data_IF_442594746310
#
_entry.id   IF_442594746310
#
_cell.length_a   1.000
_cell.length_b   1.000
_cell.length_c   1.000
_cell.angle_alpha   90.00
_cell.angle_beta   90.00
_cell.angle_gamma   90.00
#
_symmetry.space_group_name_H-M   'P 1'
#
loop_
_entity.id
_entity.type
_entity.pdbx_description
1 polymer ?
#
# COMPACT_ATOMS: atom_id res chain seq x y z
N UNK A 1 35.40 -8.97 55.90
CA UNK A 1 34.74 -7.99 55.46
C UNK A 1 35.03 -7.34 54.16
N UNK A 2 34.13 -7.95 53.43
CA UNK A 2 34.75 -7.47 52.20
C UNK A 2 33.10 -7.20 51.03
N UNK A 3 33.19 -6.03 50.70
CA UNK A 3 31.47 -5.61 50.45
C UNK A 3 31.50 -5.67 49.05
N UNK A 4 30.45 -6.45 48.12
CA UNK A 4 30.61 -7.22 46.81
C UNK A 4 29.63 -5.40 46.52
N UNK A 5 29.81 -4.63 45.94
CA UNK A 5 28.75 -3.33 45.42
C UNK A 5 28.31 -4.33 43.86
N UNK A 6 27.29 -4.10 43.64
CA UNK A 6 26.46 -4.65 42.90
C UNK A 6 26.14 -3.71 42.16
N UNK A 7 26.25 -3.70 40.81
CA UNK A 7 25.83 -2.81 39.35
C UNK A 7 25.05 -2.70 38.80
N UNK A 8 23.72 -2.26 39.38
CA UNK A 8 22.90 -2.07 38.43
C UNK A 8 23.16 -1.45 37.05
N UNK A 9 22.40 -2.38 36.34
CA UNK A 9 22.71 -2.00 34.78
C UNK A 9 21.35 -1.40 34.85
N UNK A 10 21.34 0.30 34.26
CA UNK A 10 20.12 0.68 34.16
C UNK A 10 19.48 1.38 32.80
N UNK A 11 18.54 0.85 32.48
CA UNK A 11 18.12 0.42 31.09
C UNK A 11 17.97 1.72 30.29
N UNK A 12 18.51 1.88 29.26
CA UNK A 12 18.93 3.20 28.47
C UNK A 12 17.45 3.11 27.57
N UNK A 13 16.45 4.48 27.94
CA UNK A 13 15.24 4.86 27.34
C UNK A 13 15.50 4.45 25.69
N UNK A 14 15.32 3.13 24.93
CA UNK A 14 14.93 3.17 23.50
C UNK A 14 13.86 4.56 23.07
N UNK A 15 14.65 5.59 22.66
CA UNK A 15 13.30 6.64 22.47
C UNK A 15 12.85 6.06 21.24
N UNK A 16 11.30 6.35 21.50
CA UNK A 16 10.54 5.80 20.19
C UNK A 16 9.87 7.03 19.48
N UNK A 17 10.50 6.89 18.14
CA UNK A 17 10.37 8.30 17.68
C UNK A 17 8.94 7.69 16.69
N UNK A 18 7.72 8.23 17.19
CA UNK A 18 6.26 7.76 16.62
C UNK A 18 6.10 9.15 15.70
N UNK A 19 5.99 8.55 14.42
CA UNK A 19 5.75 9.42 13.36
C UNK A 19 4.21 9.59 12.82
N UNK A 20 3.94 9.21 13.75
CA UNK A 20 2.21 8.74 13.60
C UNK A 20 1.35 10.03 13.26
N UNK A 21 1.50 10.77 14.15
CA UNK A 21 0.75 12.02 14.46
C UNK A 21 0.50 13.10 13.14
N UNK A 22 1.45 13.17 12.17
CA UNK A 22 1.56 13.96 11.29
C UNK A 22 1.99 13.93 9.98
N UNK A 23 1.68 12.94 9.61
CA UNK A 23 1.46 12.96 8.03
C UNK A 23 0.17 13.30 7.84
N UNK A 24 0.69 14.10 6.79
CA UNK A 24 -0.74 15.04 6.19
C UNK A 24 -1.11 14.15 5.41
N UNK A 25 -2.33 14.05 4.92
CA UNK A 25 -3.44 13.47 4.65
C UNK A 25 -3.34 13.74 3.28
N UNK A 26 -2.42 12.61 1.97
CA UNK A 26 -2.21 13.14 1.01
C UNK A 26 -3.08 13.16 -0.04
N UNK A 27 -3.64 14.66 -0.47
CA UNK A 27 -5.08 14.88 -1.66
C UNK A 27 -5.25 13.57 -2.89
N UNK A 28 -6.42 13.59 -3.13
CA UNK A 28 -6.83 13.26 -3.69
C UNK A 28 -6.80 13.75 -4.95
N UNK A 29 -6.10 13.07 -6.05
CA UNK A 29 -5.69 13.55 -7.46
C UNK A 29 -7.00 13.57 -8.45
N UNK A 30 -7.03 14.51 -8.86
CA UNK A 30 -8.12 15.17 -10.21
C UNK A 30 -8.03 13.66 -10.78
N UNK A 31 -9.00 13.19 -11.78
CA UNK A 31 -8.86 11.95 -12.56
C UNK A 31 -8.33 12.19 -13.79
N UNK A 32 -7.48 11.69 -14.76
CA UNK A 32 -6.36 12.29 -15.90
C UNK A 32 -7.31 11.30 -16.93
N UNK A 33 -7.48 11.92 -18.38
CA UNK A 33 -7.47 11.89 -19.40
C UNK A 33 -8.76 10.74 -19.67
N UNK A 34 -9.06 9.56 -19.91
CA UNK A 34 -9.89 8.68 -20.08
C UNK A 34 -10.00 7.81 -18.19
N UNK A 35 -9.04 7.85 -17.38
CA UNK A 35 -9.12 7.24 -16.27
C UNK A 35 -10.09 7.98 -15.05
N UNK A 36 -11.21 7.77 -15.33
CA UNK A 36 -12.16 8.86 -13.91
C UNK A 36 -12.97 7.21 -13.37
N UNK A 37 -12.94 6.57 -13.79
CA UNK A 37 -13.09 5.29 -12.62
C UNK A 37 -12.28 4.56 -12.05
N UNK A 38 -12.50 3.93 -10.52
CA UNK A 38 -11.39 2.80 -10.15
C UNK A 38 -11.59 1.49 -10.99
N UNK A 39 -12.67 1.36 -11.47
CA UNK A 39 -12.33 -0.16 -12.04
C UNK A 39 -11.26 0.15 -13.56
N UNK A 40 -11.35 1.59 -14.32
CA UNK A 40 -10.74 1.97 -15.20
C UNK A 40 -9.13 1.33 -14.81
N UNK A 41 -9.10 2.14 -13.75
CA UNK A 41 -8.09 2.44 -13.18
C UNK A 41 -6.92 0.81 -13.10
N UNK A 42 -7.91 0.14 -12.31
CA UNK A 42 -7.24 -1.02 -11.78
C UNK A 42 -7.03 -2.07 -13.15
N UNK A 43 -8.45 -1.70 -14.07
CA UNK A 43 -7.51 -2.70 -15.20
C UNK A 43 -6.50 -2.20 -16.24
N UNK A 44 -5.91 -0.88 -16.18
CA UNK A 44 -5.00 -0.30 -16.74
C UNK A 44 -3.74 -0.97 -16.03
N UNK A 45 -3.48 -0.96 -14.79
CA UNK A 45 -2.10 -1.69 -14.02
C UNK A 45 -2.25 -2.87 -14.22
N UNK A 46 -3.35 -3.97 -14.21
CA UNK A 46 -3.50 -5.41 -14.59
C UNK A 46 -2.66 -5.90 -13.59
N UNK A 47 -2.48 -6.78 -13.13
CA UNK A 47 -2.25 -8.45 -11.80
C UNK A 47 -3.40 -8.85 -11.76
N UNK A 48 -4.17 -8.88 -12.34
CA UNK A 48 -5.59 -9.47 -11.79
C UNK A 48 -6.13 -8.10 -10.59
N UNK A 49 -6.23 -7.18 -10.93
CA UNK A 49 -6.63 -6.01 -10.22
C UNK A 49 -8.10 -5.74 -10.59
N UNK A 50 -8.40 -6.22 -11.72
CA UNK A 50 -10.11 -5.88 -11.82
C UNK A 50 -10.96 -6.04 -11.50
N UNK A 51 -10.28 -7.92 -10.97
CA UNK A 51 -11.39 -8.21 -9.82
C UNK A 51 -11.67 -7.89 -8.41
N UNK A 52 -11.19 -6.69 -8.84
CA UNK A 52 -11.06 -5.85 -7.06
C UNK A 52 -12.41 -4.93 -7.28
N UNK A 53 -12.38 -4.02 -8.59
CA UNK A 53 -13.34 -3.17 -8.84
C UNK A 53 -14.25 -3.43 -8.09
N UNK A 54 -14.67 -3.98 -7.81
CA UNK A 54 -16.32 -4.52 -7.17
C UNK A 54 -16.17 -4.08 -5.74
N UNK A 55 -15.32 -3.82 -4.85
CA UNK A 55 -14.44 -3.76 -3.78
C UNK A 55 -14.32 -2.15 -3.27
N UNK A 56 -14.36 -1.69 -4.57
CA UNK A 56 -13.96 -0.05 -4.90
C UNK A 56 -15.30 0.64 -4.97
N UNK A 57 -15.99 1.41 -4.06
CA UNK A 57 -17.00 2.52 -4.05
C UNK A 57 -16.90 3.82 -5.09
N UNK A 58 -16.07 4.14 -5.07
CA UNK A 58 -15.39 5.68 -5.88
C UNK A 58 -13.86 6.04 -5.66
N UNK A 59 -14.13 7.17 -6.86
CA UNK A 59 -12.25 7.80 -7.31
C UNK A 59 -11.85 7.65 -5.92
N UNK A 60 -12.78 8.57 -4.83
CA UNK A 60 -12.16 9.08 -3.36
C UNK A 60 -11.82 8.00 -2.67
N UNK A 61 -12.40 7.33 -2.97
CA UNK A 61 -12.13 5.49 -1.77
C UNK A 61 -11.07 4.62 -2.00
N UNK A 62 -10.45 5.00 -3.64
CA UNK A 62 -9.59 4.45 -4.06
C UNK A 62 -8.57 4.85 -3.37
N UNK A 63 -8.40 6.33 -3.68
CA UNK A 63 -7.14 6.98 -3.05
C UNK A 63 -7.12 7.30 -1.46
N UNK A 64 -8.35 7.16 -0.87
CA UNK A 64 -7.76 7.16 1.14
C UNK A 64 -8.22 6.05 1.60
N UNK A 65 -8.32 4.74 0.96
CA UNK A 65 -8.60 3.39 1.33
C UNK A 65 -6.93 3.22 2.17
N UNK A 66 -7.18 2.78 3.57
CA UNK A 66 -5.73 2.25 4.24
C UNK A 66 -5.86 1.12 4.10
N UNK A 67 -4.67 0.19 4.16
CA UNK A 67 -4.17 -0.76 4.35
C UNK A 67 -4.67 -1.79 5.14
N UNK A 68 -5.30 -1.01 6.34
CA UNK A 68 -5.76 -2.05 7.44
C UNK A 68 -7.29 -2.25 6.40
N UNK A 69 -7.86 -1.34 6.04
CA UNK A 69 -9.51 -1.19 5.45
C UNK A 69 -9.25 -2.43 4.47
N UNK A 70 -8.22 -1.91 3.39
CA UNK A 70 -7.86 -3.32 2.59
C UNK A 70 -7.92 -4.65 2.92
N UNK A 71 -7.64 -4.54 4.00
CA UNK A 71 -7.33 -6.23 5.03
C UNK A 71 -8.47 -6.83 5.63
N UNK A 72 -9.29 -5.66 6.08
CA UNK A 72 -10.47 -6.41 6.81
C UNK A 72 -11.98 -5.85 6.20
N UNK A 73 -11.93 -4.92 5.81
CA UNK A 73 -13.24 -4.64 5.00
C UNK A 73 -13.31 -5.38 3.57
N UNK A 74 -12.29 -5.40 2.89
CA UNK A 74 -12.00 -6.01 1.24
C UNK A 74 -11.34 -7.26 0.97
N UNK A 75 -10.62 -7.83 2.33
CA UNK A 75 -9.87 -9.20 2.59
C UNK A 75 -9.09 -9.21 1.23
N UNK A 76 -7.92 -8.26 0.75
CA UNK A 76 -7.34 -8.29 -0.31
C UNK A 76 -6.04 -8.84 0.22
N UNK A 77 -5.44 -9.59 -1.06
CA UNK A 77 -4.03 -10.25 -0.50
C UNK A 77 -2.78 -9.22 -0.37
N UNK A 78 -2.23 -9.26 0.17
CA UNK A 78 -0.71 -8.98 0.69
C UNK A 78 0.06 -8.00 -0.64
N UNK A 79 -0.02 -8.76 -1.58
CA UNK A 79 0.09 -8.50 -3.04
C UNK A 79 -0.27 -7.55 -3.81
N UNK A 80 -1.91 -7.69 -3.86
CA UNK A 80 -2.80 -6.61 -4.40
C UNK A 80 -2.76 -5.10 -3.28
N UNK A 81 -2.72 -5.35 -2.28
CA UNK A 81 -2.62 -4.21 -1.54
C UNK A 81 -1.67 -3.39 -1.63
N UNK A 82 -0.29 -3.99 -1.85
CA UNK A 82 1.08 -3.43 -1.89
C UNK A 82 1.36 -2.86 -3.68
N UNK A 83 0.83 -3.84 -4.16
CA UNK A 83 0.58 -3.27 -5.83
C UNK A 83 -0.50 -2.27 -6.04
N UNK A 84 -1.60 -1.61 -5.44
CA UNK A 84 -2.73 -1.17 -5.91
C UNK A 84 -2.00 0.60 -5.18
N UNK A 85 -1.57 0.34 -3.67
CA UNK A 85 -1.03 1.61 -3.49
C UNK A 85 0.46 1.90 -3.73
N UNK A 86 1.02 1.42 -4.37
CA UNK A 86 1.92 1.74 -5.32
C UNK A 86 2.27 2.61 -6.77
N UNK A 87 0.50 1.71 -7.22
CA UNK A 87 0.33 2.99 -8.19
C UNK A 87 -0.17 3.84 -7.94
N UNK A 88 -1.07 3.99 -6.75
CA UNK A 88 -1.59 5.18 -6.45
C UNK A 88 -0.26 6.46 -6.16
N UNK A 89 0.53 6.25 -5.31
CA UNK A 89 1.62 6.87 -5.03
C UNK A 89 2.48 7.42 -6.70
N UNK A 90 2.30 6.70 -7.74
CA UNK A 90 3.12 6.42 -9.13
C UNK A 90 1.93 7.40 -9.95
N UNK A 91 0.60 7.22 -9.75
CA UNK A 91 -0.40 8.31 -10.39
C UNK A 91 -0.47 9.75 -9.23
N UNK A 92 -0.18 9.75 -8.32
CA UNK A 92 0.29 11.10 -7.55
C UNK A 92 1.20 12.04 -8.46
N UNK A 93 2.31 11.18 -8.16
CA UNK A 93 3.88 11.33 -8.75
C UNK A 93 3.33 12.21 -10.66
N UNK A 94 2.25 11.97 -11.18
CA UNK A 94 2.52 12.34 -12.38
C UNK A 94 3.00 11.29 -13.83
N UNK A 95 3.05 9.76 -12.94
CA UNK A 95 3.56 8.83 -13.97
C UNK A 95 2.23 8.29 -14.35
N UNK A 96 2.24 8.04 -16.25
CA UNK A 96 1.26 7.69 -16.53
C UNK A 96 0.88 5.78 -16.25
N UNK A 97 -0.06 5.51 -16.38
CA UNK A 97 -0.74 4.18 -16.02
C UNK A 97 -0.28 3.29 -17.16
N UNK A 98 0.31 2.23 -16.83
CA UNK A 98 0.62 0.99 -18.19
C UNK A 98 0.64 -0.12 -17.74
N UNK A 99 0.50 -0.78 -18.03
CA UNK A 99 0.04 -2.36 -17.73
C UNK A 99 1.73 -2.81 -17.71
N UNK A 100 1.85 -3.49 -16.78
CA UNK A 100 3.51 -4.67 -16.41
C UNK A 100 3.43 -6.05 -16.77
N UNK A 101 3.62 -6.53 -18.15
CA UNK A 101 3.37 -7.74 -18.30
C UNK A 101 3.92 -9.04 -17.40
N UNK A 102 3.43 -9.88 -16.90
CA UNK A 102 3.63 -10.45 -15.95
C UNK A 102 4.58 -11.47 -17.10
N UNK A 103 5.75 -11.92 -17.05
CA UNK A 103 6.70 -12.98 -17.36
C UNK A 103 5.83 -14.22 -16.83
N UNK A 104 5.43 -14.74 -18.74
CA UNK A 104 4.68 -15.82 -18.65
C UNK A 104 5.27 -17.14 -17.88
N UNK A 105 4.73 -17.77 -17.03
CA UNK A 105 5.45 -18.55 -16.23
C UNK A 105 6.11 -20.14 -16.96
N UNK A 106 7.76 -19.84 -16.14
CA UNK A 106 8.00 -21.01 -17.50
C UNK A 106 7.56 -22.73 -17.23
N UNK A 107 7.18 -23.19 -18.68
CA UNK A 107 6.28 -24.58 -18.61
C UNK A 107 7.66 -25.42 -17.81
N UNK A 108 7.02 -26.13 -17.27
CA UNK A 108 7.91 -27.63 -16.48
C UNK A 108 7.78 -28.68 -17.14
N UNK A 109 8.83 -28.63 -18.06
CA UNK A 109 9.18 -30.01 -19.01
C UNK A 109 9.11 -31.26 -18.21
N UNK A 110 8.19 -31.83 -18.44
CA UNK A 110 7.73 -33.50 -17.73
C UNK A 110 9.21 -34.03 -18.40
#
# INVERSE_FOLDING_TARGET
MNTTTVRCLARIPTGARSLHGGVSMKPVPAPRGSIQDPATFLTKIGRNSVQLADKFKSWDHLFTATTAEMKTEMALSIKQRRWILNWREKYRQGVDLYDIPLKPPKKKTK
#
